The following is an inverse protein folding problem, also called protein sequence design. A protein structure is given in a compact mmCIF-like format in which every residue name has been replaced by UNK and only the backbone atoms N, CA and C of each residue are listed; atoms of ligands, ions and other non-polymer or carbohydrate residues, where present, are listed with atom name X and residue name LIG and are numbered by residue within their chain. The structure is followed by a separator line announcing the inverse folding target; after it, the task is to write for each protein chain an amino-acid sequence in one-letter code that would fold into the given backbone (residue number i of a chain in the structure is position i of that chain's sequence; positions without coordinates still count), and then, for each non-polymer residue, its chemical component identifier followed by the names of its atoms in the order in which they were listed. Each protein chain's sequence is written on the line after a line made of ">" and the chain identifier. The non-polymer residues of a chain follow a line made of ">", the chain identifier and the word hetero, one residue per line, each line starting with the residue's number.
data_IF_866840528214
#
_entry.id   IF_866840528214
#
_cell.length_a   1.000
_cell.length_b   1.000
_cell.length_c   1.000
_cell.angle_alpha   90.00
_cell.angle_beta   90.00
_cell.angle_gamma   90.00
#
_symmetry.space_group_name_H-M   'P 1'
#
loop_
_entity.id
_entity.type
_entity.pdbx_description
1 polymer ?
#
# COMPACT_ATOMS: atom_id res chain seq x y z
N UNK A 1 38.07 32.39 -31.06
CA UNK A 1 37.47 31.23 -30.04
C UNK A 1 36.61 31.29 -28.92
N UNK A 2 37.05 32.65 -28.04
CA UNK A 2 36.09 33.10 -27.11
C UNK A 2 34.48 34.06 -28.00
N UNK A 3 34.70 34.39 -28.81
CA UNK A 3 32.96 34.89 -29.26
C UNK A 3 31.88 33.66 -29.53
N UNK A 4 32.60 32.06 -30.21
CA UNK A 4 32.13 30.94 -30.10
C UNK A 4 31.64 30.48 -28.70
N UNK A 5 32.57 30.16 -27.28
CA UNK A 5 32.24 29.74 -26.59
C UNK A 5 30.74 30.53 -25.76
N UNK A 6 31.14 32.03 -25.64
CA UNK A 6 29.96 32.77 -24.99
C UNK A 6 28.60 32.84 -25.84
N UNK A 7 28.24 31.95 -27.16
CA UNK A 7 27.33 31.83 -28.21
C UNK A 7 27.15 30.69 -27.76
N UNK A 8 27.70 29.25 -27.44
CA UNK A 8 27.28 28.18 -26.95
C UNK A 8 26.55 28.30 -25.52
N UNK A 9 27.42 28.98 -24.95
CA UNK A 9 26.58 29.20 -22.84
C UNK A 9 25.53 29.82 -23.10
N UNK A 10 25.33 31.18 -24.45
CA UNK A 10 24.32 31.74 -24.26
C UNK A 10 22.77 30.69 -24.82
N UNK A 11 23.24 29.94 -26.06
CA UNK A 11 22.24 28.78 -26.56
C UNK A 11 21.38 27.97 -24.76
N UNK A 12 22.77 27.41 -24.83
CA UNK A 12 21.98 26.24 -23.55
C UNK A 12 22.13 27.03 -22.34
N UNK A 13 21.94 28.19 -21.62
CA UNK A 13 21.12 29.08 -21.14
C UNK A 13 19.85 29.20 -21.20
N UNK A 14 19.97 29.78 -22.78
CA UNK A 14 18.61 29.66 -22.98
C UNK A 14 17.24 28.57 -23.15
N UNK A 15 18.28 27.22 -23.76
CA UNK A 15 17.60 26.14 -24.04
C UNK A 15 17.17 25.57 -22.55
N UNK A 16 17.71 25.52 -21.42
CA UNK A 16 17.49 25.79 -19.98
C UNK A 16 16.47 26.59 -19.26
N UNK A 17 16.37 27.69 -19.82
CA UNK A 17 15.45 28.60 -19.38
C UNK A 17 14.00 28.10 -19.82
N UNK A 18 14.15 27.80 -21.62
CA UNK A 18 12.92 27.19 -22.30
C UNK A 18 12.44 25.56 -21.33
N UNK A 19 13.09 24.99 -20.85
CA UNK A 19 12.63 23.54 -20.69
C UNK A 19 12.54 23.98 -19.12
N UNK A 20 12.91 24.34 -18.34
CA UNK A 20 12.15 25.16 -16.87
C UNK A 20 10.89 25.73 -17.11
N UNK A 21 10.45 26.94 -18.20
CA UNK A 21 9.33 27.40 -18.30
C UNK A 21 8.26 26.18 -19.15
N UNK A 22 8.69 25.36 -20.04
CA UNK A 22 8.01 24.49 -20.31
C UNK A 22 7.41 23.47 -19.70
N UNK A 23 8.39 23.10 -18.94
CA UNK A 23 8.10 21.99 -17.83
C UNK A 23 6.89 23.04 -16.68
N UNK A 24 7.00 24.34 -16.28
CA UNK A 24 6.07 24.64 -15.55
C UNK A 24 4.65 24.95 -15.83
N UNK A 25 4.70 25.52 -17.32
CA UNK A 25 3.43 25.55 -18.34
C UNK A 25 2.98 24.06 -18.07
N UNK A 26 3.57 23.17 -18.33
CA UNK A 26 2.92 21.66 -18.42
C UNK A 26 2.07 21.01 -16.97
N UNK A 27 3.03 21.42 -16.09
CA UNK A 27 2.71 21.12 -14.54
C UNK A 27 1.56 21.75 -14.16
N UNK A 28 1.23 23.18 -14.42
CA UNK A 28 0.12 23.84 -14.04
C UNK A 28 -1.19 23.67 -15.19
N UNK A 29 -1.03 23.38 -16.14
CA UNK A 29 -2.25 23.11 -17.34
C UNK A 29 -2.87 21.78 -17.70
N UNK A 30 -1.71 20.71 -17.70
CA UNK A 30 -1.98 19.17 -17.46
C UNK A 30 -1.69 18.45 -16.24
N UNK A 31 -2.18 18.93 -15.50
CA UNK A 31 -2.10 18.18 -14.12
C UNK A 31 -2.17 16.86 -13.94
N UNK A 32 -1.17 16.16 -13.86
CA UNK A 32 -1.66 14.41 -13.66
C UNK A 32 -2.53 14.34 -12.37
N UNK A 33 -3.92 13.15 -12.49
CA UNK A 33 -4.40 12.51 -11.72
C UNK A 33 -3.92 11.63 -10.62
N UNK A 34 -3.23 10.35 -11.16
CA UNK A 34 -2.24 9.64 -10.52
C UNK A 34 -0.84 9.23 -10.42
N UNK A 35 -0.43 9.57 -9.55
CA UNK A 35 1.25 9.45 -9.60
C UNK A 35 1.60 7.75 -10.08
N UNK A 36 1.21 7.39 -11.65
CA UNK A 36 1.82 5.52 -11.70
C UNK A 36 2.94 5.31 -11.52
N UNK A 37 4.24 6.42 -11.24
CA UNK A 37 5.72 5.94 -10.50
C UNK A 37 5.18 4.82 -9.08
N UNK A 38 4.08 6.05 -8.33
CA UNK A 38 4.21 5.37 -7.21
C UNK A 38 2.88 4.62 -6.94
N UNK A 39 2.18 4.65 -7.75
CA UNK A 39 0.92 4.01 -7.69
C UNK A 39 -0.24 4.65 -6.83
N UNK A 40 -0.19 5.61 -6.85
CA UNK A 40 -1.15 6.50 -5.34
C UNK A 40 -1.63 7.88 -6.82
N UNK A 41 -2.84 8.29 -5.73
CA UNK A 41 -3.00 9.69 -6.69
C UNK A 41 -1.97 10.84 -6.07
N UNK A 42 -2.12 11.71 -7.40
CA UNK A 42 -0.84 12.59 -7.43
C UNK A 42 -1.53 13.52 -6.10
N UNK A 43 -0.61 14.12 -5.73
CA UNK A 43 -0.78 15.25 -4.66
C UNK A 43 -0.94 16.78 -5.66
N UNK A 44 -2.32 17.29 -5.26
CA UNK A 44 -2.09 18.55 -5.62
C UNK A 44 -2.14 19.40 -5.16
N UNK A 45 -2.10 20.75 -6.04
CA UNK A 45 -1.61 22.38 -4.62
C UNK A 45 -2.92 22.59 -4.09
N UNK A 46 -2.53 23.10 -3.02
CA UNK A 46 -3.72 23.68 -2.21
C UNK A 46 -3.55 24.89 -2.13
N UNK A 47 -4.79 25.39 -1.67
CA UNK A 47 -5.01 26.77 -1.81
C UNK A 47 -4.24 27.46 -0.90
N UNK A 48 -3.55 28.22 -1.38
CA UNK A 48 -2.88 29.37 -0.01
C UNK A 48 -3.16 30.31 0.71
N UNK A 49 -3.48 29.86 2.12
CA UNK A 49 -4.29 30.69 3.11
C UNK A 49 -3.34 31.15 4.01
N UNK A 50 -3.66 31.92 4.75
CA UNK A 50 -2.75 33.01 5.75
C UNK A 50 -2.21 31.93 7.01
N UNK A 51 -2.97 30.57 7.41
CA UNK A 51 -2.84 30.01 8.22
C UNK A 51 -1.84 29.19 7.52
N UNK A 52 -2.32 28.26 6.50
CA UNK A 52 -1.32 27.08 6.04
C UNK A 52 -0.01 27.97 5.74
N UNK A 53 0.26 29.36 5.49
CA UNK A 53 1.57 29.67 4.74
C UNK A 53 2.32 30.11 6.78
N UNK A 54 1.52 30.75 7.12
CA UNK A 54 2.10 30.77 8.79
C UNK A 54 3.22 29.77 9.55
N UNK A 55 2.03 28.21 9.49
CA UNK A 55 2.37 27.23 10.15
C UNK A 55 3.47 26.43 8.92
N UNK A 56 3.72 26.65 7.62
CA UNK A 56 4.65 25.87 6.71
C UNK A 56 3.61 24.73 6.61
N UNK A 57 2.62 24.58 6.24
CA UNK A 57 2.10 23.12 5.98
C UNK A 57 1.44 23.67 3.82
N UNK A 58 1.37 25.07 4.08
CA UNK A 58 1.31 25.73 2.19
C UNK A 58 2.84 25.19 1.53
N UNK A 59 4.13 25.00 2.49
CA UNK A 59 4.84 24.98 1.65
C UNK A 59 5.23 23.37 1.49
N UNK A 60 5.15 22.61 2.79
CA UNK A 60 4.98 21.13 2.35
C UNK A 60 4.03 20.50 1.64
N UNK A 61 3.18 21.14 1.48
CA UNK A 61 1.79 20.61 0.10
C UNK A 61 2.42 20.56 -1.15
N UNK A 62 3.03 22.20 -1.22
CA UNK A 62 3.60 22.69 -2.43
C UNK A 62 4.61 21.60 -2.96
N UNK A 63 5.90 21.38 -1.83
CA UNK A 63 6.68 20.60 -2.22
C UNK A 63 6.40 19.34 -2.55
N UNK A 64 5.48 18.52 -2.29
CA UNK A 64 4.82 17.34 -2.42
C UNK A 64 3.64 17.13 -3.71
N UNK A 65 3.37 18.18 -4.31
CA UNK A 65 2.38 18.35 -5.59
C UNK A 65 3.48 18.74 -6.51
N UNK A 66 4.60 19.57 -5.91
CA UNK A 66 5.88 19.80 -7.03
C UNK A 66 6.43 18.65 -7.58
N UNK A 67 7.09 17.51 -7.01
CA UNK A 67 7.35 16.31 -6.54
C UNK A 67 6.46 15.35 -7.35
N UNK A 68 5.49 15.63 -7.45
CA UNK A 68 4.56 14.59 -8.69
C UNK A 68 3.86 14.79 -9.51
N UNK A 69 4.05 16.77 -9.50
CA UNK A 69 3.27 16.77 -10.78
C UNK A 69 4.34 17.55 -12.03
N UNK A 70 5.44 18.04 -11.68
CA UNK A 70 6.73 18.15 -12.53
C UNK A 70 7.09 17.19 -13.64
N UNK A 71 6.54 16.84 -15.31
CA UNK A 71 6.61 16.13 -16.23
C UNK A 71 7.73 16.13 -16.62
N UNK A 72 9.50 16.42 -16.10
CA UNK A 72 10.43 16.40 -16.49
C UNK A 72 11.42 15.26 -14.84
N UNK A 73 10.40 15.47 -13.80
CA UNK A 73 10.94 14.63 -12.31
C UNK A 73 10.82 13.18 -12.77
N UNK A 74 9.73 12.98 -12.99
CA UNK A 74 9.67 11.38 -13.70
C UNK A 74 11.44 10.97 -14.55
N UNK A 75 10.99 11.64 -15.96
CA UNK A 75 11.99 11.17 -16.92
C UNK A 75 13.69 11.22 -15.99
N UNK A 76 13.79 12.02 -14.94
CA UNK A 76 15.18 12.45 -14.12
C UNK A 76 15.08 11.74 -13.51
N UNK A 77 13.95 10.75 -12.66
CA UNK A 77 14.42 9.74 -11.38
C UNK A 77 14.38 8.52 -12.39
N UNK A 78 13.90 8.48 -13.44
CA UNK A 78 13.89 7.30 -14.32
C UNK A 78 15.20 7.09 -14.33
N UNK A 79 15.82 8.21 -15.18
CA UNK A 79 17.30 8.26 -15.74
C UNK A 79 18.62 8.13 -14.49
N UNK A 80 18.22 8.42 -13.44
CA UNK A 80 18.98 8.53 -11.86
C UNK A 80 18.84 6.96 -11.54
N UNK A 81 17.85 6.27 -11.39
CA UNK A 81 17.48 4.84 -11.05
C UNK A 81 17.92 3.76 -12.15
N UNK A 82 18.38 3.91 -13.39
CA UNK A 82 18.52 3.14 -14.04
C UNK A 82 19.93 3.52 -14.09
N UNK A 83 20.93 4.70 -13.75
CA UNK A 83 22.30 4.55 -14.08
C UNK A 83 22.80 4.12 -12.52
N UNK A 84 21.96 4.04 -11.48
CA UNK A 84 22.07 3.99 -9.98
C UNK A 84 22.02 2.10 -10.39
N UNK A 85 21.22 1.40 -10.85
CA UNK A 85 20.83 0.62 -10.48
C UNK A 85 21.94 -0.57 -12.13
N UNK A 86 22.02 0.36 -13.14
CA UNK A 86 23.29 -0.23 -13.59
C UNK A 86 24.55 -0.35 -13.48
N UNK A 87 24.68 0.39 -12.10
CA UNK A 87 25.98 0.66 -11.43
C UNK A 87 26.41 -0.72 -10.37
N UNK A 88 25.18 -0.55 -9.72
CA UNK A 88 24.93 -1.24 -8.31
C UNK A 88 24.37 -2.90 -8.22
N UNK A 89 23.61 -3.29 -9.45
CA UNK A 89 23.10 -4.54 -9.62
C UNK A 89 23.99 -5.62 -9.49
N UNK A 90 25.36 -5.53 -10.73
CA UNK A 90 26.17 -5.95 -10.73
C UNK A 90 27.24 -6.33 -9.71
N UNK A 91 27.04 -5.41 -8.49
CA UNK A 91 27.99 -5.43 -7.98
C UNK A 91 27.19 -6.58 -6.51
N UNK A 92 26.01 -6.02 -6.70
CA UNK A 92 24.71 -7.45 -5.57
C UNK A 92 25.21 -7.95 -5.61
N UNK A 93 25.05 -8.58 -6.96
CA UNK A 93 24.67 -9.88 -7.76
C UNK A 93 26.01 -10.94 -7.56
N UNK A 94 27.12 -10.65 -7.53
CA UNK A 94 28.50 -10.94 -7.26
C UNK A 94 28.66 -11.01 -5.75
N UNK A 95 27.64 -10.41 -4.64
CA UNK A 95 28.08 -10.34 -3.15
C UNK A 95 26.54 -11.46 -2.73
N UNK A 96 25.64 -11.46 -3.58
CA UNK A 96 24.00 -12.39 -2.71
C UNK A 96 24.60 -13.60 -2.92
N UNK A 97 25.94 -14.41 -3.58
CA UNK A 97 26.10 -15.76 -3.69
C UNK A 97 27.21 -15.86 -2.80
N UNK A 98 27.02 -14.66 -1.28
CA UNK A 98 28.42 -15.25 -0.58
C UNK A 98 28.48 -14.87 0.86
N UNK A 99 26.86 -13.89 1.66
CA UNK A 99 26.81 -13.69 2.47
C UNK A 99 24.97 -13.88 2.99
N UNK A 100 24.46 -14.68 4.00
CA UNK A 100 23.71 -14.68 4.72
C UNK A 100 22.77 -13.16 5.43
N UNK A 101 23.92 -11.72 5.12
CA UNK A 101 23.40 -10.97 5.92
C UNK A 101 22.90 -9.93 4.92
N UNK A 102 22.29 -8.92 5.18
CA UNK A 102 21.87 -7.74 4.32
C UNK A 102 22.66 -7.10 3.54
N UNK A 103 22.58 -6.99 2.30
CA UNK A 103 23.02 -5.57 1.70
C UNK A 103 22.48 -4.48 1.67
N UNK A 104 23.13 -3.45 2.16
CA UNK A 104 22.18 -2.37 1.61
C UNK A 104 22.40 -1.91 0.55
N UNK A 105 21.31 -1.29 -0.49
CA UNK A 105 21.83 -0.40 -1.38
C UNK A 105 20.40 0.61 -1.47
N UNK A 106 20.57 1.91 -1.80
CA UNK A 106 19.65 3.18 -2.32
C UNK A 106 18.47 2.97 -1.79
N UNK A 107 18.61 2.89 -0.42
CA UNK A 107 17.47 2.68 0.77
C UNK A 107 16.68 1.63 0.97
N UNK A 108 16.86 0.43 0.50
CA UNK A 108 16.87 -0.94 0.36
C UNK A 108 17.87 -1.72 0.89
N UNK A 109 17.16 -3.05 0.89
CA UNK A 109 18.41 -4.05 1.37
C UNK A 109 18.21 -5.16 0.52
N UNK A 110 19.20 -6.01 0.55
CA UNK A 110 18.94 -7.42 0.02
C UNK A 110 19.52 -8.43 0.77
N UNK A 111 18.64 -9.74 0.61
CA UNK A 111 18.66 -10.48 1.68
C UNK A 111 18.35 -12.23 1.19
N UNK A 112 19.45 -12.80 0.54
CA UNK A 112 19.44 -14.15 0.06
C UNK A 112 18.85 -13.74 -1.56
N UNK A 113 18.75 -12.75 -1.62
CA UNK A 113 18.40 -12.61 -3.59
C UNK A 113 17.38 -11.73 -3.44
N UNK A 114 16.63 -12.09 -2.15
CA UNK A 114 15.41 -10.67 -2.21
C UNK A 114 15.66 -9.52 -1.85
N UNK A 115 14.32 -9.14 -2.10
CA UNK A 115 14.41 -7.05 -2.14
C UNK A 115 13.62 -6.76 -0.79
N UNK A 116 14.58 -6.33 0.06
CA UNK A 116 13.71 -6.39 1.78
C UNK A 116 14.11 -4.87 2.30
N UNK A 117 12.85 -4.70 2.81
CA UNK A 117 13.34 -2.98 2.99
C UNK A 117 13.93 -2.90 4.89
N UNK A 118 14.84 -2.08 4.78
CA UNK A 118 15.34 -2.15 6.18
C UNK A 118 14.72 -1.95 7.34
N UNK A 119 15.01 -3.27 8.38
CA UNK A 119 14.67 -2.87 9.42
C UNK A 119 14.39 -1.48 10.63
N UNK A 120 13.38 -1.45 11.27
CA UNK A 120 13.17 -0.10 12.38
C UNK A 120 12.46 -0.38 13.19
N UNK A 121 13.38 -0.31 14.48
CA UNK A 121 13.33 -1.00 15.81
C UNK A 121 11.91 -0.40 16.58
N UNK A 122 11.71 -1.09 17.17
CA UNK A 122 10.19 0.07 17.99
C UNK A 122 10.28 1.30 18.56
N UNK A 123 11.74 1.04 19.01
CA UNK A 123 11.68 2.63 19.37
C UNK A 123 11.41 4.49 18.26
N UNK A 124 11.59 3.95 17.33
CA UNK A 124 11.46 4.96 16.38
C UNK A 124 9.77 4.88 15.96
N UNK A 125 8.86 3.77 16.44
CA UNK A 125 7.75 4.28 16.09
C UNK A 125 6.75 4.13 17.10
N UNK A 126 7.35 4.17 18.72
CA UNK A 126 6.69 4.43 19.63
C UNK A 126 5.51 4.98 19.79
N UNK A 127 5.96 6.60 19.49
CA UNK A 127 5.19 7.69 19.82
C UNK A 127 4.47 7.42 18.71
N UNK A 128 4.41 7.04 17.30
CA UNK A 128 3.14 6.92 16.70
C UNK A 128 1.88 6.05 16.81
N UNK A 129 2.95 4.59 17.58
CA UNK A 129 2.19 3.36 18.29
C UNK A 129 1.06 3.93 19.22
N UNK A 130 1.65 4.76 20.24
CA UNK A 130 1.05 5.45 21.30
C UNK A 130 -0.33 5.91 20.86
N UNK A 131 0.18 6.91 20.17
CA UNK A 131 -0.63 7.74 19.71
C UNK A 131 -1.70 6.79 18.62
N UNK A 132 -1.83 5.91 17.83
CA UNK A 132 -2.28 5.33 17.20
C UNK A 132 -3.03 4.22 18.06
N UNK A 133 -2.74 3.93 18.87
CA UNK A 133 -3.81 2.92 20.03
C UNK A 133 -4.59 4.03 21.09
N UNK A 134 -4.17 5.28 21.45
CA UNK A 134 -5.11 6.13 21.99
C UNK A 134 -6.73 6.46 21.14
N UNK A 135 -6.25 6.73 19.84
CA UNK A 135 -7.00 6.83 19.18
C UNK A 135 -8.35 5.74 18.53
N UNK A 136 -7.93 4.78 18.57
CA UNK A 136 -8.44 3.19 18.00
C UNK A 136 -9.23 2.88 19.45
N UNK A 137 -8.65 3.38 20.69
CA UNK A 137 -9.00 3.10 21.77
C UNK A 137 -10.36 3.90 22.30
N UNK A 138 -9.91 5.55 21.55
CA UNK A 138 -11.20 6.36 22.16
C UNK A 138 -12.29 5.71 21.33
N UNK A 139 -12.41 5.30 20.27
CA UNK A 139 -13.56 4.42 18.81
C UNK A 139 -14.09 3.99 19.64
N UNK A 140 -13.25 2.97 19.93
CA UNK A 140 -13.74 1.51 20.77
C UNK A 140 -14.76 1.47 21.92
N UNK A 141 -13.91 2.63 22.74
CA UNK A 141 -15.05 3.18 23.69
C UNK A 141 -16.01 3.91 23.88
N UNK A 142 -16.49 4.69 22.22
CA UNK A 142 -17.54 5.44 22.29
C UNK A 142 -18.79 4.28 21.36
N UNK A 143 -18.23 3.12 20.88
CA UNK A 143 -18.94 2.13 20.51
C UNK A 143 -18.55 0.58 20.97
N UNK A 144 -19.21 0.62 22.36
CA UNK A 144 -19.57 -0.81 22.84
C UNK A 144 -20.28 -1.50 22.32
N UNK A 145 -21.12 -1.29 21.68
CA UNK A 145 -22.31 -2.13 20.43
C UNK A 145 -21.35 -2.72 19.62
N UNK A 146 -20.60 -2.34 19.18
CA UNK A 146 -19.57 -2.72 17.95
C UNK A 146 -18.63 -3.80 18.28
N UNK A 147 -18.10 -4.76 17.37
CA UNK A 147 -17.39 -5.94 17.97
C UNK A 147 -16.24 -5.66 17.10
N UNK A 148 -15.15 -5.09 17.74
CA UNK A 148 -13.55 -4.36 16.82
C UNK A 148 -12.89 -6.11 17.10
N UNK A 149 -11.90 -6.06 15.71
CA UNK A 149 -11.11 -7.06 15.47
C UNK A 149 -9.85 -6.00 14.84
N UNK A 150 -8.33 -6.75 15.50
CA UNK A 150 -7.51 -6.14 14.67
C UNK A 150 -6.64 -7.54 14.44
N UNK A 151 -5.77 -7.04 13.24
CA UNK A 151 -5.25 -7.74 12.15
C UNK A 151 -4.14 -7.51 11.70
N UNK A 152 -2.80 -7.91 12.42
CA UNK A 152 -1.75 -7.24 12.02
C UNK A 152 -0.74 -8.20 11.16
N UNK A 153 -0.16 -7.58 10.18
CA UNK A 153 0.54 -8.08 9.10
C UNK A 153 2.36 -8.15 9.51
N UNK A 154 2.64 -8.76 9.87
CA UNK A 154 4.46 -8.49 9.91
C UNK A 154 4.54 -9.25 8.50
N UNK A 155 6.43 -7.88 8.83
CA UNK A 155 6.68 -8.00 6.96
C UNK A 155 8.04 -8.25 7.35
N UNK A 156 9.09 -7.71 6.11
CA UNK A 156 10.28 -7.35 6.28
C UNK A 156 10.89 -6.65 7.25
N UNK A 157 10.27 -5.55 7.58
CA UNK A 157 10.65 -4.64 8.71
C UNK A 157 10.22 -5.21 10.34
N UNK A 158 9.55 -6.31 10.34
CA UNK A 158 9.14 -6.72 11.93
C UNK A 158 10.31 -7.93 12.45
N UNK A 159 11.24 -8.21 11.22
CA UNK A 159 12.34 -9.11 11.86
C UNK A 159 13.47 -8.87 11.34
N UNK A 160 14.69 -9.39 11.98
CA UNK A 160 16.08 -9.26 11.84
C UNK A 160 16.00 -10.68 10.68
N UNK A 161 15.95 -10.97 9.92
CA UNK A 161 16.43 -12.70 9.00
C UNK A 161 17.95 -13.42 9.34
N UNK A 162 18.81 -12.58 9.48
CA UNK A 162 20.26 -12.77 10.28
C UNK A 162 20.08 -13.48 11.80
N UNK A 163 19.46 -12.57 12.55
CA UNK A 163 19.41 -12.78 14.08
C UNK A 163 17.88 -13.52 14.25
N UNK A 164 17.23 -14.06 13.57
CA UNK A 164 15.82 -14.08 13.88
C UNK A 164 14.55 -13.14 15.10
N UNK A 165 15.70 -12.05 14.95
CA UNK A 165 14.94 -11.53 16.10
C UNK A 165 13.70 -10.34 15.54
N UNK A 166 12.66 -10.89 16.40
CA UNK A 166 11.49 -9.79 16.57
C UNK A 166 11.52 -8.35 16.49
N UNK A 167 10.90 -7.64 15.89
CA UNK A 167 11.35 -5.93 16.16
C UNK A 167 10.16 -5.90 17.68
N UNK A 168 9.10 -6.77 17.61
CA UNK A 168 8.45 -6.19 18.79
C UNK A 168 7.22 -5.05 18.23
N UNK A 169 7.06 -4.21 17.19
CA UNK A 169 6.13 -3.49 16.98
C UNK A 169 4.39 -4.22 16.83
N UNK A 170 4.64 -5.17 16.50
CA UNK A 170 2.92 -5.82 16.35
C UNK A 170 2.59 -6.45 18.15
N UNK A 171 2.81 -7.00 18.83
CA UNK A 171 3.20 -6.82 20.30
C UNK A 171 2.64 -5.76 21.01
N UNK A 172 3.81 -4.69 20.67
CA UNK A 172 3.56 -3.94 21.65
C UNK A 172 2.11 -3.39 21.21
N UNK A 173 1.92 -2.93 19.82
CA UNK A 173 0.74 -2.51 19.32
C UNK A 173 -1.08 -2.81 19.90
N UNK A 174 -0.46 -3.93 19.84
CA UNK A 174 -1.82 -5.50 20.09
C UNK A 174 -1.68 -5.82 22.19
N UNK A 175 -0.45 -4.78 22.20
CA UNK A 175 -0.74 -4.95 24.21
C UNK A 175 -1.76 -3.68 24.94
N UNK A 176 -1.65 -2.73 23.64
CA UNK A 176 -2.05 -1.36 23.96
C UNK A 176 -3.43 -1.58 23.79
N UNK A 177 -4.43 -2.14 22.56
CA UNK A 177 -5.33 -1.65 22.20
C UNK A 177 -6.25 -2.80 23.14
N UNK A 178 -7.67 -1.86 23.67
CA UNK A 178 -8.95 -2.57 24.17
C UNK A 178 -9.57 -3.14 23.44
N UNK A 179 -9.31 -4.42 22.73
CA UNK A 179 -9.96 -5.28 21.86
C UNK A 179 -9.42 -6.39 22.68
N UNK A 180 -10.83 -7.68 23.09
CA UNK A 180 -10.14 -9.04 23.84
C UNK A 180 -8.94 -9.62 22.58
N UNK A 181 -8.56 -10.41 23.32
CA UNK A 181 -7.18 -11.03 23.01
C UNK A 181 -7.43 -12.26 22.00
N UNK A 182 -8.69 -12.54 22.47
CA UNK A 182 -9.49 -13.52 20.87
C UNK A 182 -9.79 -12.80 19.74
N UNK A 183 -9.75 -11.45 19.67
CA UNK A 183 -10.13 -11.01 18.35
C UNK A 183 -9.10 -10.23 17.62
N UNK A 184 -7.65 -10.20 18.68
CA UNK A 184 -6.62 -9.44 17.72
C UNK A 184 -5.56 -10.87 17.02
N UNK A 185 -5.12 -10.74 15.80
CA UNK A 185 -4.20 -11.87 15.18
C UNK A 185 -3.04 -11.34 14.77
N UNK A 186 -1.68 -11.45 14.68
CA UNK A 186 -1.04 -10.88 14.16
C UNK A 186 -0.16 -12.86 13.55
N UNK A 187 -0.50 -12.16 11.90
CA UNK A 187 0.63 -12.86 10.74
C UNK A 187 1.89 -12.85 11.06
N UNK A 188 2.80 -13.76 11.52
CA UNK A 188 3.54 -13.67 12.20
C UNK A 188 4.84 -14.16 10.85
N UNK A 189 5.75 -13.71 10.50
CA UNK A 189 6.79 -13.97 9.87
C UNK A 189 7.68 -14.26 11.04
N UNK A 190 8.17 -15.61 10.89
CA UNK A 190 9.02 -16.15 11.69
C UNK A 190 10.48 -16.26 11.66
N UNK A 191 10.93 -16.34 9.88
CA UNK A 191 12.27 -16.46 9.24
C UNK A 191 11.87 -16.18 7.73
N UNK A 192 13.21 -16.00 7.14
CA UNK A 192 13.17 -15.62 5.99
C UNK A 192 12.53 -16.67 4.93
N UNK A 193 12.54 -17.66 5.39
CA UNK A 193 11.39 -18.62 4.35
C UNK A 193 10.26 -18.56 4.41
N UNK A 194 9.73 -18.20 5.61
CA UNK A 194 8.47 -17.59 5.41
C UNK A 194 7.78 -16.72 4.88
N UNK A 195 9.09 -15.47 5.33
CA UNK A 195 8.68 -13.95 4.48
C UNK A 195 8.51 -14.45 2.68
N UNK A 196 9.84 -15.49 2.10
CA UNK A 196 10.05 -15.74 1.20
C UNK A 196 8.93 -16.65 0.38
N UNK A 197 8.51 -17.30 0.60
CA UNK A 197 7.17 -18.07 0.27
C UNK A 197 5.98 -17.39 0.60
N UNK A 198 5.66 -16.11 1.37
CA UNK A 198 4.75 -15.52 1.63
C UNK A 198 4.84 -14.15 1.01
N UNK A 199 5.45 -13.81 0.37
CA UNK A 199 5.20 -12.09 -0.22
C UNK A 199 6.32 -11.71 -1.44
N UNK A 200 6.29 -11.27 -2.45
CA UNK A 200 6.59 -10.94 -3.74
C UNK A 200 8.28 -10.42 -3.29
N UNK A 201 8.91 -10.72 -4.51
CA UNK A 201 9.94 -10.50 -4.22
C UNK A 201 10.70 -8.82 -4.55
N UNK A 202 10.03 -8.62 -5.46
CA UNK A 202 9.99 -6.83 -5.85
C UNK A 202 9.00 -6.27 -5.36
N UNK A 203 8.27 -6.51 -4.77
CA UNK A 203 6.74 -5.68 -4.44
C UNK A 203 6.61 -6.08 -2.68
N UNK A 204 6.33 -4.89 -2.20
CA UNK A 204 5.75 -5.15 -0.57
C UNK A 204 5.25 -6.21 -0.15
N UNK A 205 4.04 -6.39 -1.08
CA UNK A 205 2.58 -6.78 -0.45
C UNK A 205 2.73 -8.32 -0.18
N UNK A 206 2.35 -9.42 0.34
CA UNK A 206 2.21 -10.33 0.62
C UNK A 206 1.96 -10.69 -1.13
N UNK A 207 2.58 -11.93 -1.65
CA UNK A 207 1.37 -12.76 -2.84
C UNK A 207 0.41 -13.34 -2.41
N UNK A 208 -0.26 -14.40 -3.70
CA UNK A 208 -1.32 -15.59 -3.54
C UNK A 208 -1.42 -16.42 -2.66
N UNK A 209 -0.09 -16.92 -1.85
CA UNK A 209 -0.14 -17.73 -0.65
C UNK A 209 -0.26 -17.25 0.48
N UNK A 210 0.14 -16.13 0.56
CA UNK A 210 0.32 -15.26 2.09
C UNK A 210 -0.97 -14.30 2.02
N UNK A 211 -1.36 -13.62 1.09
CA UNK A 211 -2.86 -13.24 1.39
C UNK A 211 -3.92 -14.17 1.66
N UNK A 212 -4.02 -15.55 0.88
CA UNK A 212 -4.77 -16.62 0.80
C UNK A 212 -4.97 -17.36 2.58
N UNK A 213 -3.31 -17.57 3.31
CA UNK A 213 -3.37 -17.19 4.55
C UNK A 213 -4.12 -16.36 5.36
N UNK A 214 -3.80 -15.04 5.04
CA UNK A 214 -4.21 -14.26 5.65
C UNK A 214 -5.88 -14.18 5.91
N UNK A 215 -6.92 -14.62 4.51
CA UNK A 215 -7.71 -14.52 4.61
C UNK A 215 -8.33 -15.91 5.49
N UNK A 216 -7.88 -16.90 5.19
CA UNK A 216 -8.27 -17.85 6.25
C UNK A 216 -8.02 -17.18 7.65
N UNK A 217 -7.17 -17.05 8.54
CA UNK A 217 -6.89 -16.42 9.74
C UNK A 217 -8.15 -15.13 10.12
N UNK A 218 -8.10 -14.50 8.94
CA UNK A 218 -9.34 -13.30 9.42
C UNK A 218 -10.71 -13.92 9.79
N UNK A 219 -10.79 -14.89 7.98
CA UNK A 219 -12.43 -15.03 8.39
C UNK A 219 -12.84 -16.17 9.78
N UNK A 220 -11.78 -16.81 10.20
CA UNK A 220 -11.24 -17.35 11.87
C UNK A 220 -11.86 -16.87 12.31
N UNK A 221 -11.67 -15.54 12.91
CA UNK A 221 -11.20 -15.09 14.05
C UNK A 221 -12.75 -13.64 13.93
N UNK A 222 -13.14 -13.69 12.28
CA UNK A 222 -14.54 -13.08 12.23
C UNK A 222 -15.54 -13.77 12.48
N UNK A 223 -15.83 -14.53 12.09
CA UNK A 223 -17.21 -15.80 11.96
C UNK A 223 -16.83 -16.99 12.33
N UNK A 224 -15.71 -17.51 11.81
CA UNK A 224 -15.68 -18.78 12.10
C UNK A 224 -15.78 -20.00 10.98
N UNK A 225 -16.51 -18.97 9.96
CA UNK A 225 -16.89 -19.64 8.83
C UNK A 225 -15.64 -20.68 7.96
N UNK A 226 -15.78 -21.51 7.23
CA UNK A 226 -15.18 -22.19 6.37
C UNK A 226 -14.60 -21.60 5.42
N UNK A 227 -13.30 -21.27 5.01
CA UNK A 227 -13.02 -20.44 4.03
C UNK A 227 -13.22 -21.26 2.56
N UNK A 228 -13.50 -19.76 2.06
CA UNK A 228 -13.89 -20.26 0.08
C UNK A 228 -12.36 -20.38 -0.08
N UNK A 229 -12.59 -22.39 -0.96
CA UNK A 229 -11.08 -23.21 -1.01
C UNK A 229 -10.88 -22.21 -2.70
N UNK A 230 -9.45 -22.37 -2.85
CA UNK A 230 -9.34 -22.24 -4.13
C UNK A 230 -9.37 -23.17 -5.43
N UNK A 231 -9.85 -22.84 -6.69
CA UNK A 231 -10.72 -24.26 -7.49
C UNK A 231 -9.35 -24.35 -8.46
N UNK A 232 -8.25 -23.48 -8.63
CA UNK A 232 -7.26 -23.71 -9.30
C UNK A 232 -6.39 -22.70 -8.57
N UNK A 233 -5.03 -22.78 -9.74
CA UNK A 233 -3.88 -21.85 -9.39
C UNK A 233 -3.34 -20.85 -10.98
N UNK A 234 -3.30 -20.03 -10.83
CA UNK A 234 -3.85 -19.45 -12.14
C UNK A 234 -2.29 -18.32 -12.47
N UNK A 235 -1.18 -19.15 -13.46
CA UNK A 235 0.20 -18.79 -13.46
C UNK A 235 -0.07 -17.78 -14.58
N UNK A 236 -0.07 -16.54 -14.72
CA UNK A 236 0.17 -15.41 -15.90
C UNK A 236 0.83 -15.29 -16.86
N UNK A 237 2.14 -15.88 -16.64
CA UNK A 237 3.17 -15.16 -17.16
C UNK A 237 3.90 -14.26 -17.45
N UNK A 238 2.74 -13.39 -16.71
CA UNK A 238 3.22 -11.44 -17.00
C UNK A 238 3.65 -11.65 -15.70
N UNK A 239 4.85 -10.38 -15.92
CA UNK A 239 5.97 -10.10 -15.00
C UNK A 239 5.68 -8.74 -14.54
N UNK A 240 6.09 -7.90 -13.28
CA UNK A 240 5.85 -6.68 -12.83
C UNK A 240 6.91 -6.71 -12.07
N UNK A 241 7.02 -5.41 -12.09
CA UNK A 241 8.37 -4.61 -11.06
C UNK A 241 7.78 -3.95 -10.12
N UNK A 242 7.72 -4.57 -8.70
CA UNK A 242 6.63 -4.27 -7.17
C UNK A 242 7.57 -2.88 -7.28
N UNK A 243 6.66 -2.06 -6.23
CA UNK A 243 7.43 -1.17 -5.35
C UNK A 243 8.81 -0.85 -4.95
N UNK A 244 9.05 -2.18 -4.18
CA UNK A 244 10.53 -2.06 -4.13
C UNK A 244 11.74 -2.07 -5.31
N UNK A 245 11.04 -2.60 -6.00
CA UNK A 245 11.81 -2.40 -7.00
C UNK A 245 12.35 -1.52 -7.97
N UNK A 246 10.98 -0.56 -8.05
CA UNK A 246 11.29 0.52 -8.56
C UNK A 246 12.22 1.58 -8.47
N UNK A 247 12.80 1.30 -7.22
CA UNK A 247 13.89 2.01 -6.33
C UNK A 247 15.36 1.93 -7.24
N UNK A 248 15.16 0.65 -8.07
CA UNK A 248 16.24 -0.16 -8.70
C UNK A 248 16.04 -0.21 -10.18
N UNK A 249 15.22 1.03 -10.47
CA UNK A 249 15.05 1.27 -12.13
C UNK A 249 14.29 0.19 -12.80
N UNK A 250 13.44 -0.96 -11.85
CA UNK A 250 12.41 -1.82 -12.41
C UNK A 250 13.71 -3.07 -13.02
N UNK A 251 14.58 -3.46 -12.66
CA UNK A 251 15.04 -4.58 -13.15
C UNK A 251 14.95 -6.04 -12.77
N UNK A 252 14.30 -5.53 -11.71
CA UNK A 252 13.71 -7.04 -10.97
C UNK A 252 12.57 -7.00 -11.11
N UNK A 253 12.25 -8.41 -11.20
CA UNK A 253 10.22 -8.38 -11.62
C UNK A 253 9.62 -9.74 -10.88
N UNK A 254 8.71 -9.60 -9.89
CA UNK A 254 7.81 -11.22 -9.87
C UNK A 254 7.13 -11.75 -11.42
N UNK A 255 6.65 -12.80 -11.16
CA UNK A 255 5.19 -13.42 -12.20
C UNK A 255 4.16 -12.89 -10.99
N UNK A 256 3.08 -12.25 -11.83
CA UNK A 256 2.21 -12.66 -11.48
C UNK A 256 1.43 -13.88 -11.55
N UNK A 257 1.09 -14.57 -10.00
CA UNK A 257 0.32 -15.59 -9.67
C UNK A 257 -1.15 -15.06 -9.10
N UNK A 258 -2.17 -16.24 -9.43
CA UNK A 258 -3.24 -16.01 -8.58
C UNK A 258 -3.96 -17.17 -8.12
N UNK A 259 -4.71 -17.21 -6.81
CA UNK A 259 -6.21 -18.30 -6.79
C UNK A 259 -7.20 -17.78 -7.36
N UNK A 260 -7.90 -19.04 -7.68
CA UNK A 260 -8.80 -18.78 -8.45
C UNK A 260 -10.19 -19.62 -7.62
N UNK A 261 -11.33 -18.70 -8.11
CA UNK A 261 -12.51 -19.18 -6.45
C UNK A 261 -13.69 -18.80 -7.25
N UNK A 262 -14.57 -19.97 -6.69
CA UNK A 262 -16.19 -19.33 -6.97
C UNK A 262 -16.80 -18.36 -5.96
N UNK A 263 -16.70 -17.23 -6.42
CA UNK A 263 -17.10 -16.28 -5.49
C UNK A 263 -18.67 -16.28 -5.47
N UNK A 264 -19.32 -16.33 -4.54
CA UNK A 264 -20.86 -16.02 -4.83
C UNK A 264 -21.23 -14.63 -5.83
N UNK A 265 -22.15 -14.53 -5.82
CA UNK A 265 -23.07 -13.55 -6.30
C UNK A 265 -23.05 -12.35 -5.49
N UNK A 266 -22.05 -11.09 -5.94
CA UNK A 266 -22.32 -9.91 -5.34
C UNK A 266 -22.35 -8.51 -6.28
N UNK A 267 -22.85 -7.28 -5.58
CA UNK A 267 -22.64 -6.36 -6.15
C UNK A 267 -21.64 -5.52 -5.46
N UNK A 268 -20.71 -4.79 -6.85
CA UNK A 268 -19.65 -3.89 -6.04
C UNK A 268 -19.73 -2.31 -6.08
N UNK A 269 -19.56 -1.43 -5.44
CA UNK A 269 -19.55 -0.21 -6.09
C UNK A 269 -17.77 0.61 -5.22
N UNK A 270 -17.29 1.21 -6.01
CA UNK A 270 -16.45 1.81 -5.77
C UNK A 270 -16.42 3.23 -5.68
N UNK A 271 -16.19 3.60 -4.41
CA UNK A 271 -16.53 5.08 -4.50
C UNK A 271 -17.52 6.11 -4.83
N UNK A 272 -18.57 5.33 -4.56
CA UNK A 272 -20.18 5.21 -4.74
C UNK A 272 -20.81 4.90 -5.97
N UNK A 273 -20.05 4.73 -6.97
CA UNK A 273 -20.02 4.49 -7.92
C UNK A 273 -19.92 2.49 -8.30
N UNK A 274 -20.83 1.98 -9.32
CA UNK A 274 -20.98 0.66 -9.53
C UNK A 274 -19.44 0.48 -10.66
N UNK A 275 -18.63 -0.34 -9.98
CA UNK A 275 -17.65 -0.77 -10.72
C UNK A 275 -17.47 -2.32 -10.32
N UNK A 276 -16.42 -2.95 -11.13
CA UNK A 276 -15.65 -4.42 -11.17
C UNK A 276 -14.43 -3.76 -10.17
N UNK A 277 -14.20 -4.65 -9.23
CA UNK A 277 -13.39 -4.22 -8.18
C UNK A 277 -11.59 -5.61 -8.62
N UNK A 278 -11.12 -4.98 -8.79
CA UNK A 278 -9.66 -5.61 -9.16
C UNK A 278 -9.94 -6.52 -10.75
N UNK A 279 -9.23 -6.86 -11.55
CA UNK A 279 -8.95 -7.50 -12.67
C UNK A 279 -8.42 -8.72 -13.09
N UNK A 280 -8.72 -9.53 -11.71
CA UNK A 280 -8.34 -10.64 -12.39
C UNK A 280 -9.22 -11.66 -13.48
N UNK A 281 -10.35 -11.33 -13.84
CA UNK A 281 -10.75 -12.06 -14.71
C UNK A 281 -10.53 -11.54 -16.12
N UNK A 282 -9.70 -10.46 -16.32
CA UNK A 282 -9.17 -10.08 -17.33
C UNK A 282 -7.75 -10.30 -17.55
N UNK A 283 -7.07 -10.91 -16.63
CA UNK A 283 -5.76 -11.47 -16.57
C UNK A 283 -5.83 -12.88 -16.74
N UNK A 284 -6.64 -14.03 -16.39
CA UNK A 284 -7.01 -14.91 -16.60
C UNK A 284 -7.49 -15.40 -18.31
N UNK A 285 -8.63 -13.97 -18.62
CA UNK A 285 -8.93 -13.96 -20.12
C UNK A 285 -7.68 -13.75 -21.17
N UNK A 286 -6.61 -13.60 -20.67
CA UNK A 286 -5.36 -12.73 -21.04
C UNK A 286 -5.63 -11.54 -21.97
N UNK A 287 -6.48 -10.37 -21.19
CA UNK A 287 -6.39 -9.02 -21.94
C UNK A 287 -5.79 -8.45 -21.65
N UNK A 288 -5.07 -8.64 -20.00
CA UNK A 288 -4.09 -7.94 -19.54
C UNK A 288 -2.91 -8.05 -20.51
N UNK A 289 -1.93 -6.84 -20.89
CA UNK A 289 -0.88 -6.87 -21.55
C UNK A 289 0.36 -6.23 -20.13
N UNK A 290 -0.22 -5.46 -19.18
CA UNK A 290 0.69 -5.13 -17.63
C UNK A 290 -0.17 -5.65 -16.67
N UNK A 291 0.63 -5.86 -15.61
CA UNK A 291 0.19 -6.90 -14.34
C UNK A 291 0.98 -5.67 -13.08
N UNK A 292 0.08 -5.28 -11.98
CA UNK A 292 0.61 -4.89 -10.95
C UNK A 292 -0.24 -5.42 -9.75
N UNK A 293 0.07 -5.27 -8.61
CA UNK A 293 -0.69 -6.26 -7.61
C UNK A 293 -1.96 -5.23 -7.41
N UNK A 294 -2.09 -3.72 -6.87
CA UNK A 294 -3.08 -2.98 -7.64
C UNK A 294 -4.28 -3.51 -8.44
N UNK A 295 -3.70 -3.30 -10.04
CA UNK A 295 -4.35 -3.74 -10.97
C UNK A 295 -4.93 -5.39 -10.55
N UNK A 296 -4.69 -6.44 -10.44
CA UNK A 296 -5.17 -7.42 -10.45
C UNK A 296 -6.34 -7.54 -8.95
N UNK A 297 -5.54 -7.26 -7.64
CA UNK A 297 -6.66 -6.96 -6.22
C UNK A 297 -7.61 -6.10 -6.08
N UNK A 298 -7.53 -5.24 -6.91
CA UNK A 298 -8.07 -3.97 -6.87
C UNK A 298 -7.04 -2.95 -6.07
N UNK A 299 -7.55 -1.19 -6.43
CA UNK A 299 -6.48 -0.09 -6.17
C UNK A 299 -7.22 -0.18 -4.74
N UNK A 300 -6.51 1.14 -4.32
CA UNK A 300 -6.66 1.92 -3.26
C UNK A 300 -7.89 3.33 -3.11
N UNK A 301 -8.77 2.58 -3.07
CA UNK A 301 -10.13 3.49 -2.98
C UNK A 301 -10.83 4.08 -1.99
N UNK A 302 -11.12 5.35 -2.07
CA UNK A 302 -11.88 5.38 -0.76
C UNK A 302 -12.68 4.83 -0.17
N UNK A 303 -13.35 4.37 -0.90
CA UNK A 303 -14.52 3.32 -0.40
C UNK A 303 -14.60 1.98 -1.16
N UNK A 304 -14.88 0.99 -1.00
CA UNK A 304 -15.29 0.02 -1.80
C UNK A 304 -16.21 -0.71 -0.79
N UNK A 305 -17.64 -1.16 -1.89
CA UNK A 305 -18.72 -1.90 -0.79
C UNK A 305 -18.81 -3.06 -1.75
N UNK A 306 -19.08 -3.80 -1.26
CA UNK A 306 -19.84 -5.60 -1.66
C UNK A 306 -20.65 -5.50 -1.11
N UNK A 307 -21.98 -5.84 -1.88
CA UNK A 307 -23.15 -6.22 -1.20
C UNK A 307 -23.24 -7.80 -2.06
N UNK A 308 -23.41 -8.60 -1.26
CA UNK A 308 -24.01 -10.19 -1.40
C UNK A 308 -25.16 -10.29 -1.71
N UNK A 309 -26.63 -9.84 -1.07
CA UNK A 309 -27.85 -9.56 -0.38
C UNK A 309 -27.98 -11.08 -0.06
N UNK A 310 -27.15 -11.30 0.69
CA UNK A 310 -27.85 -12.31 1.83
C UNK A 310 -28.06 -11.45 3.12
N UNK A 311 -28.40 -12.56 3.70
CA UNK A 311 -29.07 -12.04 5.23
C UNK A 311 -27.43 -11.70 6.00
N UNK A 312 -27.51 -11.17 7.32
CA UNK A 312 -26.39 -11.63 8.16
C UNK A 312 -25.78 -10.19 8.37
N UNK A 313 -24.45 -10.26 8.69
CA UNK A 313 -23.57 -8.89 9.33
C UNK A 313 -23.28 -8.01 8.41
N UNK A 314 -23.07 -6.87 8.96
CA UNK A 314 -22.34 -5.92 8.36
C UNK A 314 -21.08 -5.90 8.37
N UNK A 315 -19.88 -5.93 7.47
CA UNK A 315 -18.36 -5.11 8.38
C UNK A 315 -18.32 -4.21 7.83
N UNK A 316 -17.17 -3.43 8.56
CA UNK A 316 -16.67 -2.20 8.69
C UNK A 316 -15.07 -2.76 8.31
N UNK A 317 -14.41 -2.59 7.19
CA UNK A 317 -12.51 -3.06 7.05
C UNK A 317 -12.21 -1.86 7.08
N UNK A 318 -11.36 -1.18 7.96
CA UNK A 318 -10.24 -0.25 7.83
C UNK A 318 -8.94 -0.83 7.82
N UNK A 319 -8.37 -0.40 6.65
CA UNK A 319 -7.00 -0.60 6.26
C UNK A 319 -6.32 -0.49 5.01
N UNK A 320 -5.57 -0.80 4.46
CA UNK A 320 -4.55 -0.32 3.43
C UNK A 320 -4.72 -1.27 1.99
N UNK A 321 -3.39 -1.05 1.53
CA UNK A 321 -3.27 -2.10 0.48
C UNK A 321 -2.72 -3.03 0.39
N UNK A 322 -3.13 -3.55 1.93
CA UNK A 322 -2.55 -5.63 2.09
C UNK A 322 -4.10 -6.01 2.27
N UNK A 323 -5.07 -5.53 2.40
CA UNK A 323 -6.71 -5.91 2.63
C UNK A 323 -7.06 -6.36 1.03
N UNK A 324 -6.94 -5.52 0.21
CA UNK A 324 -7.07 -5.46 -1.18
C UNK A 324 -6.93 -6.77 -1.86
N UNK A 325 -6.20 -7.86 -1.64
CA UNK A 325 -6.37 -8.91 -2.23
C UNK A 325 -7.43 -10.04 -1.17
N UNK A 326 -7.76 -9.37 -0.18
CA UNK A 326 -8.46 -10.35 0.83
C UNK A 326 -10.17 -10.11 0.92
N UNK A 327 -10.50 -8.60 0.41
CA UNK A 327 -11.56 -7.68 0.27
C UNK A 327 -12.92 -8.46 0.22
N UNK A 328 -12.68 -9.40 -1.58
CA UNK A 328 -13.56 -9.97 -2.42
C UNK A 328 -13.76 -11.77 -1.40
N UNK A 329 -12.85 -12.14 -1.10
CA UNK A 329 -12.74 -13.40 -0.17
C UNK A 329 -13.71 -12.94 0.97
N UNK A 330 -13.42 -12.41 1.54
CA UNK A 330 -14.10 -11.56 3.08
C UNK A 330 -15.49 -11.18 2.35
N UNK A 331 -15.88 -10.96 1.31
CA UNK A 331 -17.16 -10.05 1.05
C UNK A 331 -18.05 -11.32 1.29
N UNK A 332 -17.64 -12.07 0.85
CA UNK A 332 -18.56 -13.68 0.51
C UNK A 332 -19.46 -13.79 1.28
N UNK A 333 -19.04 -13.69 3.19
CA UNK A 333 -19.46 -14.01 4.18
C UNK A 333 -20.16 -13.46 4.80
N UNK A 334 -20.16 -12.02 4.23
CA UNK A 334 -20.92 -10.84 4.85
C UNK A 334 -22.05 -10.82 4.11
N UNK A 335 -23.43 -10.00 4.45
CA UNK A 335 -24.28 -8.97 3.97
C UNK A 335 -23.54 -8.43 3.32
N UNK A 336 -22.92 -6.99 3.98
CA UNK A 336 -22.72 -5.98 2.99
C UNK A 336 -21.02 -6.29 3.98
N UNK A 337 -19.95 -5.98 3.22
CA UNK A 337 -18.27 -5.48 3.52
C UNK A 337 -18.53 -3.98 2.78
N UNK A 338 -18.23 -3.11 3.87
CA UNK A 338 -17.20 -1.84 3.44
C UNK A 338 -15.52 -2.05 3.70
N UNK A 339 -15.36 -1.32 2.96
CA UNK A 339 -13.64 -1.59 2.96
C UNK A 339 -13.89 0.71 3.12
N UNK A 340 -13.08 0.74 3.64
CA UNK A 340 -12.16 2.21 3.58
C UNK A 340 -10.32 2.40 3.61
N UNK A 341 -10.03 2.95 2.52
CA UNK A 341 -9.09 3.58 2.86
C UNK A 341 -8.91 4.56 3.12
N UNK A 342 -8.93 5.62 4.14
CA UNK A 342 -8.64 6.85 5.39
C UNK A 342 -7.99 7.85 4.74
N UNK A 343 -6.57 7.21 3.72
CA UNK A 343 -5.66 8.24 2.40
C UNK A 343 -6.43 8.69 1.79
N UNK A 344 -7.65 7.92 1.29
CA UNK A 344 -7.95 8.46 -0.13
C UNK A 344 -9.69 8.80 0.07
N UNK A 345 -10.30 8.25 1.41
CA UNK A 345 -11.81 8.92 1.44
C UNK A 345 -11.96 10.18 1.13
N UNK A 346 -11.25 11.46 1.50
CA UNK A 346 -11.63 12.69 1.73
C UNK A 346 -11.38 13.06 -0.03
N UNK A 347 -10.95 12.33 -0.82
CA UNK A 347 -10.52 12.86 -2.40
C UNK A 347 -11.37 11.85 -3.12
N UNK A 348 -11.87 11.57 -2.94
CA UNK A 348 -13.23 10.54 -3.45
C UNK A 348 -14.22 11.25 -2.92
N UNK A 349 -14.71 11.42 -1.44
CA UNK A 349 -15.96 11.80 -1.51
C UNK A 349 -16.00 13.55 -0.95
N UNK A 350 -14.83 14.51 -1.23
CA UNK A 350 -14.60 16.44 -0.74
C UNK A 350 -15.09 16.30 0.53
N UNK A 351 -15.36 15.23 1.39
CA UNK A 351 -14.78 15.43 3.23
C UNK A 351 -14.53 14.12 3.70
N UNK A 352 -13.87 14.37 4.79
CA UNK A 352 -13.42 13.40 5.88
C UNK A 352 -14.04 12.05 6.35
N UNK A 353 -13.44 11.42 6.44
CA UNK A 353 -14.15 10.30 6.87
C UNK A 353 -14.46 10.15 8.60
N UNK A 354 -16.15 9.98 8.53
CA UNK A 354 -16.66 10.31 9.81
C UNK A 354 -17.23 9.01 10.37
N UNK A 355 -16.20 8.35 11.79
CA UNK A 355 -16.58 7.08 11.99
C UNK A 355 -17.79 6.46 12.94
N UNK A 356 -18.43 8.03 13.62
CA UNK A 356 -19.60 7.70 13.83
C UNK A 356 -20.91 7.58 12.93
N UNK A 357 -20.82 8.59 12.15
CA UNK A 357 -21.58 8.88 11.53
C UNK A 357 -21.85 7.13 10.18
N UNK A 358 -20.92 6.82 9.87
CA UNK A 358 -20.55 6.31 8.84
C UNK A 358 -21.67 4.50 9.29
N UNK A 359 -20.61 4.14 10.79
CA UNK A 359 -21.22 3.09 11.44
C UNK A 359 -22.51 3.09 11.58
N UNK A 360 -23.41 4.19 11.77
CA UNK A 360 -24.32 4.33 12.65
C UNK A 360 -25.49 4.43 10.97
N UNK A 361 -24.87 4.98 9.72
CA UNK A 361 -25.57 4.85 8.37
C UNK A 361 -25.88 3.16 8.12
N UNK A 362 -24.93 2.44 7.78
CA UNK A 362 -24.43 1.30 7.59
C UNK A 362 -25.27 -0.19 8.21
N UNK A 363 -25.56 0.56 9.65
CA UNK A 363 -25.89 -0.77 10.23
C UNK A 363 -24.64 -1.87 10.30
N UNK A 364 -23.63 -1.26 10.78
CA UNK A 364 -22.43 -1.71 10.79
C UNK A 364 -22.17 -2.88 12.35
N UNK A 365 -21.72 -3.71 12.40
CA UNK A 365 -21.81 -4.77 13.52
C UNK A 365 -20.54 -5.08 13.93
N UNK A 366 -19.30 -4.93 13.01
CA UNK A 366 -18.24 -5.47 13.21
C UNK A 366 -17.26 -4.69 12.16
N UNK A 367 -16.12 -4.47 13.42
CA UNK A 367 -15.16 -3.48 12.68
C UNK A 367 -13.59 -4.56 12.59
N UNK A 368 -13.15 -4.50 11.65
CA UNK A 368 -11.76 -5.21 11.16
C UNK A 368 -10.83 -4.23 11.00
N UNK A 369 -9.71 -3.65 11.81
CA UNK A 369 -8.74 -3.05 11.41
C UNK A 369 -7.67 -3.98 11.03
N UNK A 370 -6.62 -3.78 9.31
CA UNK A 370 -6.06 -4.37 8.99
C UNK A 370 -5.21 -3.72 8.97
N UNK A 371 -3.51 -4.50 8.65
CA UNK A 371 -2.09 -3.71 8.02
C UNK A 371 -1.20 -4.35 8.70
N UNK A 372 -0.35 -3.77 8.07
CA UNK A 372 1.27 -3.86 8.28
C UNK A 372 1.53 -2.87 9.26
N UNK A 373 2.99 -2.83 10.15
CA UNK A 373 3.22 -1.51 10.95
C UNK A 373 3.42 0.10 9.77
N UNK A 374 3.13 0.04 8.91
CA UNK A 374 3.35 1.37 8.41
C UNK A 374 1.38 1.89 8.30
N UNK A 375 0.59 1.13 8.49
CA UNK A 375 -1.08 1.37 8.59
C UNK A 375 -1.18 1.93 10.08
N UNK A 376 -0.12 1.42 11.02
CA UNK A 376 -0.14 1.68 12.63
C UNK A 376 0.36 2.59 12.97
N UNK A 377 1.35 3.26 12.22
CA UNK A 377 2.44 4.77 12.88
C UNK A 377 2.04 5.54 11.65
N UNK A 378 1.37 5.94 10.64
CA UNK A 378 0.92 6.38 9.63
C UNK A 378 -0.41 7.84 10.55
N UNK A 379 -0.19 8.92 10.60
CA UNK A 379 -1.29 9.81 10.90
C UNK A 379 -2.73 9.79 10.03
N UNK A 380 -2.55 9.52 8.60
CA UNK A 380 -3.62 9.30 7.60
C UNK A 380 -4.47 8.44 8.37
N UNK A 381 -4.21 6.79 8.80
CA UNK A 381 -5.07 6.39 9.09
C UNK A 381 -6.02 6.35 10.60
N UNK A 382 -5.80 7.45 11.16
CA UNK A 382 -6.83 7.81 12.44
C UNK A 382 -7.99 7.99 12.23
N UNK A 383 -8.80 7.67 13.05
CA UNK A 383 -10.66 7.57 12.88
C UNK A 383 -11.22 8.48 14.17
#
# INVERSE_FOLDING_TARGET
>A
MQNKISKINRAFFLLLVFILLAGLLTTVFFPDEINHYENRYANKLSPLTGAAYADGSFQDAMESALSDQVQFSRLAKKCYNYALASSAVPFVSLLENSTHDYVYSNGIAFYEGKIVYTQTGLDWRKDALDAKAENLNAAIAAHPELEFYAYYIEKDTDINFTTGQKLGASQYMFSMLNIPQERKVIYEIDSFKDFDERFYDTDHHWNYIGSYEGYKDIISLLSGDEPLEPTDVFHSGLRFAGSKAMSLGKFYTDEMSIYLFDYPPMTITVNGQQADYGQQDKLVNGELTQVSYGAVYGGDDGEVVFDTGKDGDNILIIGESYDNAVLKLLAGHFSKTYSIDLRNYEAAFGKKFDFDEYVSQHDITKVLLIGNVDYYVADEFMI
#
